data_IF_169507288790
#
_entry.id   IF_169507288790
#
_cell.length_a   1.000
_cell.length_b   1.000
_cell.length_c   1.000
_cell.angle_alpha   90.00
_cell.angle_beta   90.00
_cell.angle_gamma   90.00
#
_symmetry.space_group_name_H-M   'P 1'
#
loop_
_entity.id
_entity.type
_entity.pdbx_description
1 polymer ?
#
# COMPACT_ATOMS: atom_id res chain seq x y z
N UNK A 1 10.93 -5.84 -16.09
CA UNK A 1 11.61 -6.65 -16.13
C UNK A 1 12.20 -6.70 -17.49
N UNK A 2 11.15 -7.78 -18.46
CA UNK A 2 11.65 -8.25 -19.58
C UNK A 2 10.89 -7.15 -20.65
N UNK A 3 11.20 -6.39 -21.01
CA UNK A 3 11.46 -5.73 -22.57
C UNK A 3 9.60 -5.97 -23.30
N UNK A 4 9.24 -5.45 -23.11
CA UNK A 4 7.85 -6.09 -23.75
C UNK A 4 6.99 -6.69 -23.48
N UNK A 5 7.10 -7.51 -22.12
CA UNK A 5 6.13 -8.15 -21.45
C UNK A 5 4.93 -7.17 -20.51
N UNK A 6 3.62 -7.94 -20.80
CA UNK A 6 2.21 -6.93 -20.12
C UNK A 6 1.36 -7.20 -21.35
N UNK A 7 0.45 -6.23 -21.09
CA UNK A 7 -0.70 -5.77 -21.96
C UNK A 7 -0.48 -4.87 -23.06
N UNK A 8 -1.73 -4.63 -23.72
CA UNK A 8 -1.06 -3.26 -24.38
C UNK A 8 -1.12 -2.38 -23.88
N UNK A 9 -2.19 -1.84 -22.53
CA UNK A 9 -2.11 -0.59 -21.31
C UNK A 9 -0.77 -0.50 -20.94
N UNK A 10 -0.33 -1.64 -20.58
CA UNK A 10 1.32 -1.69 -19.83
C UNK A 10 2.55 -1.04 -20.64
N UNK A 11 2.48 -1.89 -21.91
CA UNK A 11 3.31 -1.30 -23.15
C UNK A 11 3.03 0.26 -23.63
N UNK A 12 1.70 0.56 -23.55
CA UNK A 12 1.48 1.99 -23.96
C UNK A 12 2.44 2.86 -22.94
N UNK A 13 1.96 3.06 -21.32
CA UNK A 13 2.06 3.08 -20.49
C UNK A 13 3.52 3.40 -20.23
N UNK A 14 4.02 2.49 -20.33
CA UNK A 14 5.97 2.13 -20.25
C UNK A 14 6.36 2.93 -21.24
N UNK A 15 5.80 3.13 -22.13
CA UNK A 15 6.35 4.37 -23.10
C UNK A 15 6.12 5.94 -22.70
N UNK A 16 5.03 6.07 -23.07
CA UNK A 16 4.99 7.54 -22.00
C UNK A 16 5.60 7.78 -20.88
N UNK A 17 6.15 6.66 -19.35
CA UNK A 17 6.82 6.89 -18.71
C UNK A 17 8.20 6.77 -18.80
N UNK A 18 8.68 6.48 -20.10
CA UNK A 18 10.33 6.52 -20.56
C UNK A 18 10.73 8.22 -20.43
N UNK A 19 9.81 9.02 -20.56
CA UNK A 19 10.17 10.63 -20.54
C UNK A 19 10.21 10.77 -19.06
N UNK A 20 10.10 10.00 -18.04
CA UNK A 20 10.15 10.49 -16.72
C UNK A 20 11.47 10.11 -16.39
N UNK A 21 12.83 10.97 -15.78
CA UNK A 21 14.19 10.43 -15.42
C UNK A 21 13.82 9.39 -14.00
N UNK A 22 12.53 9.20 -13.14
CA UNK A 22 12.84 8.53 -12.41
C UNK A 22 11.81 7.02 -12.67
N UNK A 23 11.19 7.02 -14.10
CA UNK A 23 10.95 5.73 -14.53
C UNK A 23 11.73 4.71 -14.05
N UNK A 24 11.45 3.88 -13.88
CA UNK A 24 12.84 2.48 -13.93
C UNK A 24 12.56 0.98 -14.41
N UNK A 25 11.27 1.21 -15.22
CA UNK A 25 10.53 0.48 -15.82
C UNK A 25 9.43 -0.77 -15.76
N UNK A 26 8.91 -2.03 -16.46
CA UNK A 26 7.89 -2.34 -15.73
C UNK A 26 8.77 -3.11 -14.26
N UNK A 27 7.86 -3.29 -13.44
CA UNK A 27 8.35 -4.16 -12.29
C UNK A 27 7.06 -5.25 -11.90
N UNK A 28 7.78 -6.55 -11.24
CA UNK A 28 7.40 -8.33 -11.14
C UNK A 28 6.60 -7.68 -9.42
N UNK A 29 5.42 -8.51 -9.45
CA UNK A 29 4.73 -8.88 -7.96
C UNK A 29 5.89 -8.62 -7.08
N UNK A 30 7.25 -9.34 -6.51
CA UNK A 30 7.78 -9.27 -5.46
C UNK A 30 8.37 -7.81 -5.54
N UNK A 31 8.15 -6.97 -6.99
CA UNK A 31 9.35 -6.07 -6.36
C UNK A 31 8.14 -4.91 -5.41
N UNK A 32 6.94 -4.66 -5.35
CA UNK A 32 6.32 -4.35 -4.27
C UNK A 32 6.32 -4.17 -3.26
N UNK A 33 7.19 -5.33 -2.48
CA UNK A 33 7.04 -5.58 -1.35
C UNK A 33 8.86 -5.30 -0.66
N UNK A 34 9.65 -5.87 -1.48
CA UNK A 34 10.82 -5.94 -1.32
C UNK A 34 12.16 -4.25 -1.42
N UNK A 35 11.38 -3.13 -1.28
CA UNK A 35 11.67 -1.74 -1.19
C UNK A 35 12.68 -1.40 -2.78
N UNK A 36 12.60 -2.33 -3.38
CA UNK A 36 13.17 -1.83 -5.07
C UNK A 36 12.38 -0.74 -5.98
N UNK A 37 11.25 -0.37 -5.20
CA UNK A 37 10.70 0.57 -5.86
C UNK A 37 9.93 1.55 -4.83
N UNK A 38 9.81 2.91 -4.93
CA UNK A 38 9.19 4.05 -4.40
C UNK A 38 7.81 3.87 -4.51
N UNK A 39 7.40 3.96 -5.77
CA UNK A 39 6.21 4.16 -6.00
C UNK A 39 5.74 3.08 -7.48
N UNK A 40 4.56 2.50 -7.58
CA UNK A 40 4.26 1.30 -8.48
C UNK A 40 2.59 1.42 -8.82
N UNK A 41 2.41 2.24 -10.32
CA UNK A 41 1.64 3.00 -11.01
C UNK A 41 1.12 1.67 -11.75
N UNK A 42 -0.16 1.27 -11.58
CA UNK A 42 -1.26 0.15 -12.19
C UNK A 42 -2.57 0.52 -12.44
N UNK A 43 -3.23 0.03 -12.81
CA UNK A 43 -4.98 0.23 -13.15
C UNK A 43 -5.33 -0.65 -11.74
N UNK A 44 -6.85 0.06 -11.78
CA UNK A 44 -7.89 -0.14 -10.32
C UNK A 44 -7.72 -1.45 -10.09
N UNK A 45 -7.98 -2.34 -11.16
CA UNK A 45 -8.43 -3.77 -10.70
C UNK A 45 -7.40 -4.50 -10.25
N UNK A 46 -6.44 -4.51 -10.99
CA UNK A 46 -4.74 -4.98 -10.80
C UNK A 46 -4.65 -4.51 -9.48
N UNK A 47 -4.64 -3.54 -9.07
CA UNK A 47 -4.39 -2.60 -7.70
C UNK A 47 -5.18 -3.29 -6.52
N UNK A 48 -6.66 -3.44 -6.96
CA UNK A 48 -7.47 -4.02 -5.82
C UNK A 48 -7.27 -5.38 -5.73
N UNK A 49 -6.80 -6.59 -6.80
CA UNK A 49 -6.75 -7.87 -6.95
C UNK A 49 -5.04 -7.48 -5.41
N UNK A 50 -4.29 -7.16 -6.22
CA UNK A 50 -2.85 -6.72 -5.07
C UNK A 50 -3.55 -6.34 -3.55
N UNK A 51 -3.85 -5.45 -3.45
CA UNK A 51 -4.50 -5.18 -2.02
C UNK A 51 -5.26 -6.33 -2.00
N UNK A 52 -6.04 -6.95 -1.95
CA UNK A 52 -6.62 -7.39 -1.42
C UNK A 52 -6.24 -9.15 -0.99
N UNK A 53 -5.13 -9.40 -2.45
CA UNK A 53 -4.54 -10.51 -2.12
C UNK A 53 -3.99 -10.55 -1.36
N UNK A 54 -3.17 -9.53 -0.97
CA UNK A 54 -1.67 -9.05 0.39
C UNK A 54 -2.66 -9.28 1.50
N UNK A 55 -3.68 -8.92 1.57
CA UNK A 55 -4.99 -8.73 2.58
C UNK A 55 -5.08 -10.40 3.20
N UNK A 56 -5.15 -10.91 2.59
CA UNK A 56 -5.20 -12.14 2.52
C UNK A 56 -4.68 -13.54 2.52
N UNK A 57 -3.33 -13.23 2.49
CA UNK A 57 -2.12 -13.95 2.43
C UNK A 57 -1.86 -13.14 4.17
N UNK A 58 -1.89 -12.18 4.54
CA UNK A 58 -1.78 -11.75 5.58
C UNK A 58 -2.55 -12.35 6.56
N UNK A 59 -4.18 -12.44 6.31
CA UNK A 59 -4.51 -12.87 7.22
C UNK A 59 -4.64 -14.09 7.88
N UNK A 60 -3.97 -14.74 6.24
CA UNK A 60 -4.17 -16.38 6.77
C UNK A 60 -2.85 -16.91 7.41
N UNK A 61 -1.83 -16.01 7.11
CA UNK A 61 -0.27 -16.43 7.70
C UNK A 61 -1.04 -15.75 9.29
N UNK A 62 -1.78 -15.02 9.77
CA UNK A 62 -1.63 -14.58 11.16
C UNK A 62 -2.57 -15.71 11.67
N UNK A 63 -3.60 -16.23 11.07
CA UNK A 63 -4.39 -17.52 11.43
C UNK A 63 -3.50 -18.55 11.65
N UNK A 64 -2.80 -18.90 10.98
CA UNK A 64 -2.24 -19.97 11.08
C UNK A 64 -0.85 -19.99 11.89
N UNK A 65 -0.18 -19.17 12.33
CA UNK A 65 0.53 -18.63 13.35
C UNK A 65 -0.30 -18.78 14.50
N UNK A 66 -0.92 -18.10 14.62
CA UNK A 66 -1.94 -18.19 16.09
C UNK A 66 -2.60 -19.62 16.40
N UNK A 67 -3.08 -20.24 15.51
CA UNK A 67 -3.26 -21.61 15.39
C UNK A 67 -2.01 -22.66 16.08
N UNK A 68 -1.29 -22.60 15.43
CA UNK A 68 -0.02 -23.20 16.03
C UNK A 68 1.00 -23.08 17.14
N UNK A 69 1.01 -21.92 17.32
CA UNK A 69 0.98 -21.47 18.29
C UNK A 69 0.22 -21.89 20.01
N UNK A 70 -1.02 -21.86 19.72
CA UNK A 70 -1.66 -22.27 20.73
C UNK A 70 -1.66 -24.05 21.02
N UNK A 71 -1.06 -24.84 20.02
CA UNK A 71 -1.06 -25.99 20.05
C UNK A 71 -0.09 -26.43 20.72
N UNK A 72 1.24 -25.76 21.52
CA UNK A 72 2.08 -26.18 22.07
C UNK A 72 2.33 -24.83 23.26
N UNK A 73 2.44 -25.64 24.56
CA UNK A 73 2.69 -24.84 25.53
C UNK A 73 4.23 -24.49 25.99
N UNK A 74 5.13 -25.11 25.18
CA UNK A 74 6.54 -24.37 24.58
C UNK A 74 6.38 -23.04 24.46
N UNK A 75 5.44 -23.17 22.93
CA UNK A 75 5.36 -22.25 21.89
C UNK A 75 4.39 -20.80 22.44
N UNK A 76 3.37 -21.36 23.15
CA UNK A 76 2.66 -20.23 23.84
C UNK A 76 3.43 -19.60 25.02
N UNK A 77 4.28 -19.94 25.81
CA UNK A 77 4.83 -19.59 26.82
C UNK A 77 6.20 -18.52 25.99
N UNK A 78 7.08 -19.05 24.65
CA UNK A 78 8.13 -18.59 23.81
C UNK A 78 7.34 -17.34 23.18
N UNK A 79 5.86 -17.33 22.98
CA UNK A 79 5.23 -16.44 22.53
C UNK A 79 4.81 -15.33 23.32
N UNK A 80 5.31 -14.98 24.32
CA UNK A 80 5.28 -13.56 25.47
C UNK A 80 6.60 -13.20 25.27
N UNK A 81 7.07 -13.50 25.32
CA UNK A 81 8.84 -12.92 24.55
C UNK A 81 8.81 -12.19 22.90
N UNK A 82 8.27 -12.32 22.36
CA UNK A 82 7.82 -12.32 21.19
C UNK A 82 6.82 -11.41 20.53
N UNK A 83 6.04 -10.93 21.48
CA UNK A 83 4.58 -10.22 22.26
C UNK A 83 5.01 -8.99 21.15
N UNK A 84 6.21 -8.03 21.42
CA UNK A 84 6.07 -7.07 20.79
C UNK A 84 6.63 -6.97 19.39
N UNK A 85 7.36 -7.99 18.85
CA UNK A 85 7.40 -8.15 17.48
C UNK A 85 6.12 -8.95 16.76
N UNK A 86 5.03 -9.43 17.20
CA UNK A 86 4.37 -9.76 16.63
C UNK A 86 2.79 -8.53 16.73
N UNK A 87 3.10 -7.56 17.50
CA UNK A 87 2.78 -6.47 18.13
C UNK A 87 2.97 -5.25 16.84
N UNK A 88 4.40 -5.01 16.45
CA UNK A 88 4.66 -4.35 15.15
C UNK A 88 4.09 -4.78 13.79
N UNK A 89 4.70 -5.84 13.95
CA UNK A 89 3.98 -6.88 12.21
C UNK A 89 2.89 -6.61 12.24
N UNK A 90 1.59 -6.89 12.85
CA UNK A 90 0.27 -6.16 12.89
C UNK A 90 0.40 -5.27 12.59
N UNK A 91 0.67 -4.09 13.05
CA UNK A 91 1.00 -2.54 12.99
C UNK A 91 1.31 -2.13 11.65
N UNK A 92 2.19 -3.21 11.07
CA UNK A 92 2.70 -2.68 9.73
C UNK A 92 1.56 -3.09 8.97
N UNK A 93 1.29 -4.12 8.67
CA UNK A 93 0.00 -4.68 8.15
C UNK A 93 -0.93 -4.32 8.17
N UNK A 94 -1.47 -3.30 9.36
CA UNK A 94 -2.99 -3.08 9.54
C UNK A 94 -3.70 -1.94 8.74
N UNK A 95 -4.15 -2.09 7.89
CA UNK A 95 -5.00 -1.33 7.18
C UNK A 95 -5.13 0.66 8.10
N UNK A 96 -5.78 -0.17 9.46
CA UNK A 96 -6.43 1.17 9.91
C UNK A 96 -5.37 1.97 10.85
N UNK A 97 -4.03 1.43 10.43
CA UNK A 97 -2.83 2.46 10.94
C UNK A 97 -2.42 3.95 9.85
N UNK A 98 -2.60 3.12 8.49
CA UNK A 98 -2.59 4.33 7.69
C UNK A 98 -4.21 5.11 7.27
N UNK A 99 -5.58 4.51 7.61
CA UNK A 99 -6.20 5.08 7.54
C UNK A 99 -7.20 4.97 6.22
N UNK A 100 -6.37 5.46 5.14
CA UNK A 100 -6.82 5.45 4.08
C UNK A 100 -6.28 5.97 2.50
N UNK A 101 -6.40 6.41 2.04
CA UNK A 101 -5.66 6.46 0.53
C UNK A 101 -6.11 8.10 -0.15
N UNK A 102 -5.61 8.87 -0.61
CA UNK A 102 -5.53 10.10 -0.97
C UNK A 102 -6.00 9.85 -2.67
N UNK A 103 -7.49 10.34 -2.60
CA UNK A 103 -8.16 10.60 -4.07
C UNK A 103 -7.06 11.57 -4.90
N UNK A 104 -6.15 11.14 -5.82
CA UNK A 104 -5.56 12.71 -6.65
C UNK A 104 -6.18 13.06 -7.60
N UNK A 105 -6.04 14.23 -8.17
CA UNK A 105 -6.92 14.22 -8.89
C UNK A 105 -8.13 15.47 -8.98
N UNK A 106 -8.58 15.56 -7.45
CA UNK A 106 -9.97 16.24 -7.16
C UNK A 106 -8.99 17.82 -6.45
N UNK A 107 -10.17 18.70 -6.67
CA UNK A 107 -9.91 20.39 -6.13
C UNK A 107 -10.23 20.19 -4.59
N UNK A 108 -9.31 19.52 -3.45
CA UNK A 108 -9.52 19.70 -2.43
C UNK A 108 -8.63 18.05 -2.22
N UNK A 109 -9.09 17.84 -0.60
CA UNK A 109 -8.20 16.51 0.08
C UNK A 109 -10.04 15.56 0.30
N UNK A 110 -9.58 14.39 -0.51
CA UNK A 110 -10.60 13.19 -0.74
C UNK A 110 -9.80 12.16 0.11
N UNK A 111 -10.27 11.56 1.13
CA UNK A 111 -9.72 10.26 0.76
C UNK A 111 -10.44 8.99 1.18
N UNK A 112 -10.07 7.69 0.54
CA UNK A 112 -10.62 6.62 0.28
C UNK A 112 -10.25 5.81 0.99
N UNK A 113 -11.67 5.14 2.12
CA UNK A 113 -11.42 4.59 3.04
C UNK A 113 -11.91 3.00 2.99
N UNK A 114 -11.32 2.16 3.82
CA UNK A 114 -11.94 0.78 3.67
C UNK A 114 -13.60 1.01 4.44
N UNK A 115 -14.34 0.02 3.72
CA UNK A 115 -15.49 0.16 4.23
C UNK A 115 -15.81 -0.49 5.16
N UNK A 116 -15.06 -1.00 5.96
CA UNK A 116 -14.73 -1.67 7.39
C UNK A 116 -13.89 -1.11 8.42
N UNK A 117 -13.88 0.39 8.15
CA UNK A 117 -12.96 0.89 8.86
C UNK A 117 -13.82 1.48 10.07
N UNK A 118 -12.71 1.28 11.41
CA UNK A 118 -13.12 1.15 12.59
C UNK A 118 -12.47 2.89 12.95
N UNK A 119 -12.73 3.61 14.36
CA UNK A 119 -12.56 4.04 14.46
C UNK A 119 -11.29 4.84 14.48
N UNK A 120 -10.22 3.89 14.66
CA UNK A 120 -8.62 4.55 14.38
C UNK A 120 -8.58 4.81 12.87
N UNK A 121 -9.12 3.59 12.07
CA UNK A 121 -8.80 3.98 11.16
C UNK A 121 -9.70 5.81 10.69
N UNK A 122 -10.73 5.86 10.71
CA UNK A 122 -11.19 7.18 10.27
C UNK A 122 -10.10 8.10 11.36
N UNK A 123 -9.96 8.16 12.29
CA UNK A 123 -8.99 8.95 13.07
C UNK A 123 -7.82 9.23 12.07
N UNK A 124 -7.14 8.19 11.68
CA UNK A 124 -5.93 8.09 10.74
C UNK A 124 -6.18 8.70 9.56
N UNK A 125 -7.62 8.63 8.66
CA UNK A 125 -7.79 9.00 7.32
C UNK A 125 -7.77 10.68 7.95
N UNK A 126 -8.61 10.77 8.79
CA UNK A 126 -8.68 12.32 8.78
C UNK A 126 -7.34 13.16 9.00
N UNK A 127 -6.04 12.53 9.95
CA UNK A 127 -4.63 13.32 10.17
C UNK A 127 -3.88 12.91 8.52
N UNK A 128 -4.19 11.81 7.50
CA UNK A 128 -4.03 11.72 6.36
C UNK A 128 -4.47 13.56 5.48
N UNK A 129 -5.87 13.35 5.51
CA UNK A 129 -6.66 14.79 4.73
C UNK A 129 -5.63 15.78 5.73
N UNK A 130 -5.32 16.16 6.66
CA UNK A 130 -4.68 17.05 7.43
C UNK A 130 -3.16 17.46 6.46
N UNK A 131 -2.31 15.93 6.75
CA UNK A 131 -1.33 15.98 5.84
C UNK A 131 -1.05 16.38 4.72
N UNK A 132 -2.50 15.40 3.37
CA UNK A 132 -2.53 16.26 2.34
C UNK A 132 -2.32 17.86 1.93
N UNK A 133 -3.28 18.14 2.59
CA UNK A 133 -3.75 19.85 2.49
C UNK A 133 -2.09 20.62 2.77
N UNK A 134 -1.62 20.32 4.24
CA UNK A 134 -0.61 20.96 4.90
C UNK A 134 0.68 21.24 3.72
N UNK A 135 0.81 19.68 3.17
CA UNK A 135 1.88 19.27 1.73
C UNK A 135 1.31 20.07 0.81
N UNK A 136 0.39 20.81 0.60
CA UNK A 136 0.13 21.35 -0.52
C UNK A 136 0.24 20.33 -1.85
N UNK A 137 0.03 19.36 -1.77
CA UNK A 137 -0.05 18.29 -2.45
C UNK A 137 -0.48 18.32 -4.32
N UNK A 138 -2.06 19.29 -4.44
CA UNK A 138 -2.71 19.23 -5.20
C UNK A 138 -1.52 20.74 -6.18
N UNK A 139 -1.73 21.93 -5.26
CA UNK A 139 -0.32 22.92 -6.28
C UNK A 139 0.59 22.13 -7.05
N UNK A 140 1.43 21.69 -5.54
CA UNK A 140 2.58 20.27 -6.60
C UNK A 140 2.67 19.66 -7.87
N UNK A 141 1.17 19.02 -7.52
CA UNK A 141 0.56 18.49 -8.91
C UNK A 141 0.46 19.11 -9.97
N UNK A 142 -0.32 20.28 -9.69
CA UNK A 142 -0.69 21.48 -10.74
C UNK A 142 0.77 22.10 -11.36
N UNK A 143 1.61 22.04 -10.65
CA UNK A 143 2.60 23.03 -11.36
C UNK A 143 3.79 22.24 -11.92
N UNK A 144 3.74 20.86 -11.81
CA UNK A 144 4.52 19.57 -12.38
C UNK A 144 3.75 19.08 -13.42
N UNK A 145 3.06 19.31 -13.56
CA UNK A 145 1.97 19.65 -15.05
C UNK A 145 1.90 20.27 -15.62
N UNK A 146 1.49 21.51 -15.84
CA UNK A 146 1.77 22.67 -16.70
C UNK A 146 2.99 23.41 -16.44
N UNK A 147 4.16 22.71 -15.93
CA UNK A 147 5.62 23.64 -16.18
C UNK A 147 6.57 22.39 -17.10
N UNK A 148 5.30 21.99 -17.87
CA UNK A 148 6.67 21.23 -19.09
C UNK A 148 5.38 22.04 -20.07
#
# INVERSE_FOLDING_TARGET
EEEGKGNEVTKEAALLLKQLPEFIGNVEGNNIFDGSVHVVVCDGFVGNIVLKTSEGVADTIGKFMKSHIKKSAFASFGSVFMRKVFSNLKQQIDYAEYGGAPLLGVNGAAIVSHGKSNSKAIKNAIFQAIKFVESDVNSHIKTSLLGK
#
